data_IF_575945165444
#
_entry.id   IF_575945165444
#
_cell.length_a   1.000
_cell.length_b   1.000
_cell.length_c   1.000
_cell.angle_alpha   90.00
_cell.angle_beta   90.00
_cell.angle_gamma   90.00
#
_symmetry.space_group_name_H-M   'P 1'
#
loop_
_entity.id
_entity.type
_entity.pdbx_description
1 polymer ?
#
# COMPACT_ATOMS: atom_id res chain seq x y z
N UNK A 1 -17.89 13.78 -14.93
CA UNK A 1 -18.46 13.01 -14.08
C UNK A 1 -19.27 11.87 -13.51
N UNK A 2 -18.78 11.07 -13.04
CA UNK A 2 -19.28 9.53 -12.43
C UNK A 2 -20.80 9.95 -12.05
N UNK A 3 -21.92 9.40 -12.67
CA UNK A 3 -22.90 9.72 -11.92
C UNK A 3 -23.49 8.21 -11.19
N UNK A 4 -25.13 8.29 -10.21
CA UNK A 4 -24.82 7.23 -8.94
C UNK A 4 -25.17 5.85 -9.88
N UNK A 5 -25.70 6.05 -10.77
CA UNK A 5 -26.24 4.83 -11.68
C UNK A 5 -24.66 3.61 -12.09
N UNK A 6 -24.09 4.81 -12.96
CA UNK A 6 -23.03 3.98 -13.13
C UNK A 6 -22.10 3.82 -12.57
N UNK A 7 -22.14 4.31 -10.96
CA UNK A 7 -21.10 3.39 -9.87
C UNK A 7 -22.10 2.52 -9.43
N UNK A 8 -23.20 2.31 -9.12
CA UNK A 8 -24.43 1.01 -8.89
C UNK A 8 -24.08 -0.12 -9.93
N UNK A 9 -23.99 0.57 -11.09
CA UNK A 9 -23.25 -0.60 -12.35
C UNK A 9 -22.32 -1.47 -12.00
N UNK A 10 -21.26 -0.26 -11.56
CA UNK A 10 -19.31 -0.83 -11.51
C UNK A 10 -19.60 -2.17 -10.28
N UNK A 11 -20.05 -1.44 -9.00
CA UNK A 11 -20.35 -2.18 -7.90
C UNK A 11 -21.00 -3.48 -8.06
N UNK A 12 -21.82 -3.61 -9.00
CA UNK A 12 -22.46 -4.70 -9.49
C UNK A 12 -21.48 -5.68 -10.19
N UNK A 13 -21.04 -4.97 -11.34
CA UNK A 13 -20.52 -5.88 -12.22
C UNK A 13 -19.32 -6.69 -11.76
N UNK A 14 -18.69 -5.96 -11.04
CA UNK A 14 -17.20 -6.25 -9.87
C UNK A 14 -17.86 -7.12 -9.10
N UNK A 15 -19.28 -7.40 -8.44
CA UNK A 15 -19.48 -8.25 -7.44
C UNK A 15 -18.85 -7.59 -5.92
N UNK A 16 -18.88 -6.49 -5.99
CA UNK A 16 -18.56 -5.84 -4.57
C UNK A 16 -19.31 -5.14 -3.36
N UNK A 17 -19.22 -6.01 -2.66
CA UNK A 17 -20.46 -5.84 -1.32
C UNK A 17 -20.73 -4.76 -1.47
N UNK A 18 -19.88 -3.75 -0.85
CA UNK A 18 -19.98 -2.24 -0.77
C UNK A 18 -19.06 -1.08 -0.92
N UNK A 19 -19.34 -0.14 -1.61
CA UNK A 19 -18.50 0.52 -2.17
C UNK A 19 -18.88 2.20 -1.95
N UNK A 20 -17.71 2.98 -1.12
CA UNK A 20 -17.89 4.50 -1.30
C UNK A 20 -16.75 5.11 -2.39
N UNK A 21 -17.38 6.45 -2.93
CA UNK A 21 -16.68 7.30 -3.52
C UNK A 21 -16.47 8.28 -3.56
N UNK A 22 -14.83 9.32 -3.16
CA UNK A 22 -15.75 10.87 -3.11
C UNK A 22 -14.37 11.64 -4.45
N UNK A 23 -14.92 12.81 -4.67
CA UNK A 23 -14.22 13.27 -6.04
C UNK A 23 -14.58 14.67 -5.80
N UNK A 24 -12.74 15.26 -5.71
CA UNK A 24 -12.76 16.49 -5.21
C UNK A 24 -11.80 17.17 -7.10
N UNK A 25 -13.13 18.07 -6.97
CA UNK A 25 -12.74 19.28 -8.45
C UNK A 25 -12.56 20.66 -8.48
N UNK A 26 -11.45 21.11 -7.98
CA UNK A 26 -11.40 22.13 -7.17
C UNK A 26 -12.15 22.70 -5.83
N UNK A 27 -13.17 23.21 -5.61
CA UNK A 27 -13.61 23.23 -4.19
C UNK A 27 -15.00 22.29 -4.36
N UNK A 28 -15.32 21.58 -5.69
CA UNK A 28 -16.53 21.12 -5.50
C UNK A 28 -16.17 19.30 -5.26
N UNK A 29 -16.92 18.98 -3.86
CA UNK A 29 -16.91 17.13 -3.67
C UNK A 29 -18.24 17.11 -3.86
N UNK A 30 -17.81 15.55 -4.55
CA UNK A 30 -19.09 14.68 -5.15
C UNK A 30 -18.84 13.72 -4.48
N UNK A 31 -19.97 12.66 -3.93
CA UNK A 31 -19.81 11.51 -3.51
C UNK A 31 -20.86 10.78 -3.75
N UNK A 32 -20.19 9.04 -4.00
CA UNK A 32 -20.98 7.95 -4.04
C UNK A 32 -21.06 7.29 -3.08
N UNK A 33 -22.59 6.41 -2.91
CA UNK A 33 -21.88 5.36 -1.88
C UNK A 33 -23.36 4.27 -2.51
N UNK A 34 -22.97 2.85 -2.51
CA UNK A 34 -23.41 1.54 -3.05
C UNK A 34 -23.37 0.40 -2.28
N UNK A 35 -24.05 -0.59 -2.69
CA UNK A 35 -23.96 -2.03 -1.59
C UNK A 35 -24.22 -1.83 -0.04
N UNK A 36 -23.65 -2.65 0.46
CA UNK A 36 -23.79 -2.81 2.20
C UNK A 36 -22.43 -2.87 2.41
N UNK A 37 -22.42 -2.36 3.84
CA UNK A 37 -21.19 -2.48 4.98
C UNK A 37 -20.70 -3.64 5.45
N UNK A 38 -21.72 -4.72 5.76
CA UNK A 38 -22.10 -6.05 5.87
C UNK A 38 -23.17 -6.93 5.59
N UNK A 39 -22.67 -7.69 5.05
CA UNK A 39 -23.31 -9.11 3.63
C UNK A 39 -24.60 -9.72 5.07
N UNK A 40 -23.73 -10.25 6.39
CA UNK A 40 -25.23 -10.65 7.13
C UNK A 40 -25.95 -9.75 7.82
N UNK A 41 -25.71 -8.69 7.65
CA UNK A 41 -26.38 -7.40 8.44
C UNK A 41 -27.89 -6.46 7.21
N UNK A 42 -26.97 -6.81 6.52
CA UNK A 42 -28.05 -5.68 5.29
C UNK A 42 -27.68 -4.42 5.38
N UNK A 43 -26.93 -3.54 6.21
CA UNK A 43 -26.71 -2.74 5.99
C UNK A 43 -26.23 -1.58 5.44
N UNK A 44 -26.52 -0.60 4.63
CA UNK A 44 -26.19 0.18 3.54
C UNK A 44 -25.33 0.93 3.85
N UNK A 45 -24.23 1.05 2.82
CA UNK A 45 -23.04 2.00 2.45
C UNK A 45 -24.03 3.23 2.35
N UNK A 46 -23.55 4.73 2.90
CA UNK A 46 -23.88 5.80 3.03
C UNK A 46 -22.34 6.79 2.72
N UNK A 47 -22.43 7.80 2.06
CA UNK A 47 -21.20 8.78 2.34
C UNK A 47 -20.53 8.79 3.51
N UNK A 48 -20.98 8.97 4.76
CA UNK A 48 -20.66 9.03 5.86
C UNK A 48 -19.75 7.45 6.84
N UNK A 49 -20.22 6.78 6.00
CA UNK A 49 -19.55 5.08 6.29
C UNK A 49 -18.36 5.15 6.39
N UNK A 50 -17.25 4.48 7.14
CA UNK A 50 -15.92 4.93 7.49
C UNK A 50 -15.53 3.15 6.90
N UNK A 51 -14.56 2.87 6.37
CA UNK A 51 -13.62 1.94 5.81
C UNK A 51 -12.19 1.96 6.35
N UNK A 52 -11.64 0.74 6.46
CA UNK A 52 -10.13 1.18 7.12
C UNK A 52 -9.44 1.45 5.69
N UNK A 53 -8.83 2.23 5.63
CA UNK A 53 -7.75 2.88 4.77
C UNK A 53 -6.19 1.51 4.54
N UNK A 54 -6.08 0.91 5.48
CA UNK A 54 -4.61 -0.06 5.60
C UNK A 54 -3.72 1.09 5.02
N UNK A 55 -2.96 0.82 3.91
CA UNK A 55 -1.87 1.25 3.52
C UNK A 55 -1.34 2.93 3.33
N UNK A 56 -2.48 3.33 3.14
CA UNK A 56 -2.99 4.99 2.75
C UNK A 56 -2.29 5.54 3.84
N UNK A 57 -2.62 4.87 4.99
CA UNK A 57 -1.80 5.30 6.40
C UNK A 57 -0.74 5.94 6.46
N UNK A 58 0.33 4.86 5.60
CA UNK A 58 1.59 5.53 5.65
C UNK A 58 2.09 6.92 5.01
N UNK A 59 0.81 7.45 4.37
CA UNK A 59 0.81 8.57 3.67
C UNK A 59 0.32 9.52 5.29
N UNK A 60 -0.23 9.56 5.66
CA UNK A 60 -0.76 10.09 7.26
C UNK A 60 0.57 10.17 8.00
N UNK A 61 0.92 8.94 8.24
CA UNK A 61 2.26 8.98 9.06
C UNK A 61 3.32 9.73 8.54
N UNK A 62 3.49 9.82 7.13
CA UNK A 62 4.75 10.51 6.79
C UNK A 62 4.43 12.08 7.07
N UNK A 63 3.26 12.28 6.77
CA UNK A 63 2.94 13.81 7.22
C UNK A 63 2.75 14.50 8.42
N UNK A 64 2.52 13.70 9.15
CA UNK A 64 2.95 14.14 10.72
C UNK A 64 4.57 14.29 10.90
N UNK A 65 5.84 13.22 10.30
CA UNK A 65 6.63 13.51 10.00
C UNK A 65 7.39 14.63 9.26
N UNK A 66 7.26 14.66 8.26
CA UNK A 66 7.15 15.97 7.34
C UNK A 66 6.94 17.32 8.73
N UNK A 67 5.68 17.83 8.67
CA UNK A 67 5.42 18.26 10.00
C UNK A 67 6.44 18.58 10.71
N UNK A 68 7.28 17.80 11.44
CA UNK A 68 7.98 17.60 12.48
C UNK A 68 9.20 17.95 11.92
N UNK A 69 9.83 17.90 10.63
CA UNK A 69 10.68 18.44 10.14
C UNK A 69 11.01 19.58 9.65
N UNK A 70 9.39 20.10 9.40
CA UNK A 70 9.42 21.45 8.76
C UNK A 70 10.04 22.26 10.61
N UNK A 71 9.41 21.80 11.50
CA UNK A 71 9.60 22.86 13.00
C UNK A 71 11.25 22.08 13.52
N UNK A 72 12.28 21.64 12.57
CA UNK A 72 13.17 21.19 13.17
C UNK A 72 13.72 20.75 13.97
N UNK A 73 12.90 19.83 14.20
CA UNK A 73 12.98 18.40 15.15
C UNK A 73 13.66 17.46 14.41
N UNK A 74 13.76 17.15 13.45
CA UNK A 74 14.17 16.19 12.96
C UNK A 74 14.50 16.38 11.03
N UNK A 75 15.42 15.63 10.60
CA UNK A 75 15.85 15.75 9.24
C UNK A 75 15.87 14.68 8.23
N UNK A 76 15.68 15.08 7.06
CA UNK A 76 14.93 13.17 6.29
C UNK A 76 16.20 12.32 6.34
N UNK A 77 17.77 12.74 6.18
CA UNK A 77 18.59 12.48 6.43
C UNK A 77 19.53 12.04 7.92
N UNK A 78 18.67 12.22 8.46
CA UNK A 78 18.70 11.70 10.00
C UNK A 78 18.75 10.31 10.21
N UNK A 79 19.88 9.60 10.88
CA UNK A 79 19.70 8.52 11.26
C UNK A 79 18.75 8.34 12.39
N UNK A 80 18.19 6.72 11.94
CA UNK A 80 16.93 6.42 12.98
C UNK A 80 17.41 6.43 14.76
N UNK A 81 18.99 5.97 14.87
CA UNK A 81 19.39 5.65 16.09
C UNK A 81 19.86 7.27 16.60
N UNK A 82 19.63 7.93 15.84
CA UNK A 82 19.66 9.67 16.72
C UNK A 82 18.48 10.09 17.19
N UNK A 83 17.75 9.05 17.20
CA UNK A 83 16.18 9.45 17.77
C UNK A 83 16.06 8.17 18.76
N UNK A 84 15.95 7.23 18.41
CA UNK A 84 15.92 5.77 18.64
C UNK A 84 16.82 4.91 19.33
N UNK A 85 17.80 5.47 20.34
CA UNK A 85 19.27 5.08 19.90
C UNK A 85 19.58 3.62 20.44
N UNK A 86 18.23 3.29 21.14
CA UNK A 86 18.29 0.99 21.17
C UNK A 86 17.94 0.46 19.90
N UNK A 87 17.73 1.14 18.72
CA UNK A 87 16.82 1.01 17.61
C UNK A 87 17.85 -0.37 16.97
N UNK A 88 17.44 -1.68 16.95
CA UNK A 88 17.95 -3.03 16.36
C UNK A 88 17.42 -3.75 15.42
N UNK A 89 17.79 -4.32 14.45
CA UNK A 89 17.47 -5.19 13.25
C UNK A 89 18.28 -6.14 13.22
N UNK A 90 18.54 -7.12 12.72
CA UNK A 90 19.10 -8.57 12.73
C UNK A 90 20.62 -8.04 11.94
N UNK A 91 20.90 -7.05 11.02
CA UNK A 91 22.17 -6.68 10.67
C UNK A 91 22.42 -4.84 11.52
N UNK A 92 23.44 -4.67 12.23
CA UNK A 92 23.91 -3.90 13.10
C UNK A 92 24.37 -2.49 12.41
N UNK A 93 24.88 -3.38 11.28
CA UNK A 93 24.89 -1.99 10.28
C UNK A 93 23.95 -0.95 9.68
N UNK A 94 23.03 -2.01 9.42
CA UNK A 94 21.84 -1.11 8.94
C UNK A 94 21.16 -0.27 9.89
N UNK A 95 20.72 -1.05 11.16
CA UNK A 95 20.39 -0.01 12.11
C UNK A 95 21.27 1.11 13.16
N UNK A 96 22.42 0.69 12.19
CA UNK A 96 23.68 2.09 12.56
C UNK A 96 23.17 3.22 11.68
N UNK A 97 22.94 3.03 10.06
CA UNK A 97 23.07 3.87 8.83
C UNK A 97 21.83 4.11 8.33
N UNK A 98 21.02 3.38 8.87
CA UNK A 98 19.32 3.53 8.29
C UNK A 98 18.88 4.91 8.78
N UNK A 99 18.38 5.50 7.44
CA UNK A 99 17.65 6.92 7.49
C UNK A 99 16.25 7.43 7.56
N UNK A 100 15.84 8.53 7.87
CA UNK A 100 14.27 8.60 8.04
C UNK A 100 13.66 8.60 6.77
N UNK A 101 14.55 9.17 5.30
CA UNK A 101 14.56 8.98 4.28
C UNK A 101 14.27 7.71 3.84
N UNK A 102 15.12 6.14 4.17
CA UNK A 102 15.25 5.60 3.77
C UNK A 102 13.94 4.66 4.11
N UNK A 103 13.33 5.20 5.13
CA UNK A 103 12.26 4.41 5.76
C UNK A 103 10.97 5.02 4.90
N UNK A 104 10.42 6.27 4.85
CA UNK A 104 9.80 6.91 3.92
C UNK A 104 10.26 6.66 2.31
N UNK A 105 10.81 6.15 1.57
CA UNK A 105 11.06 5.79 0.33
C UNK A 105 11.44 4.25 0.02
N UNK A 106 10.98 3.31 1.08
CA UNK A 106 10.72 1.66 1.03
C UNK A 106 12.47 1.58 0.64
N UNK A 107 13.49 2.27 0.71
CA UNK A 107 14.92 1.53 0.28
C UNK A 107 15.92 1.27 1.34
N UNK A 108 15.21 1.14 3.20
CA UNK A 108 15.66 0.70 4.17
C UNK A 108 16.07 -1.30 3.62
N UNK A 109 15.52 -1.97 2.88
CA UNK A 109 15.73 -3.08 2.95
C UNK A 109 15.39 -3.78 4.36
N UNK A 110 14.89 -3.31 5.27
CA UNK A 110 14.47 -4.11 6.34
C UNK A 110 13.13 -4.79 6.32
N UNK A 111 13.09 -5.97 5.99
CA UNK A 111 12.13 -6.72 6.14
C UNK A 111 10.27 -6.12 6.60
N UNK A 112 10.00 -6.70 5.43
CA UNK A 112 8.80 -5.61 5.02
C UNK A 112 7.52 -6.24 5.83
N UNK A 113 6.98 -7.65 6.14
CA UNK A 113 6.45 -8.09 6.36
C UNK A 113 6.51 -8.63 7.69
N UNK A 114 7.23 -8.23 8.46
CA UNK A 114 6.81 -8.47 10.17
C UNK A 114 5.85 -8.28 10.70
N UNK A 115 4.73 -9.24 10.51
CA UNK A 115 3.13 -9.46 11.39
C UNK A 115 3.24 -9.83 12.49
N UNK A 116 3.83 -9.25 14.15
CA UNK A 116 3.91 -9.06 15.04
C UNK A 116 3.39 -7.86 15.97
N UNK A 117 2.38 -8.68 17.29
CA UNK A 117 2.18 -7.56 18.07
C UNK A 117 1.36 -7.59 18.68
N UNK A 118 0.78 -8.80 18.93
CA UNK A 118 -1.29 -8.35 20.11
C UNK A 118 -0.71 -7.73 20.95
N UNK A 119 -0.57 -6.83 21.00
CA UNK A 119 -0.17 -5.55 22.36
C UNK A 119 -1.37 -4.38 21.74
N UNK A 120 -2.16 -3.77 22.82
CA UNK A 120 -2.92 -3.12 23.08
C UNK A 120 -3.31 -1.86 23.93
N UNK A 121 -1.66 -1.71 24.41
CA UNK A 121 -1.72 -0.10 25.52
C UNK A 121 -0.55 0.65 24.53
N UNK A 122 -0.56 1.90 25.40
CA UNK A 122 -0.35 2.82 24.92
C UNK A 122 1.16 2.67 24.05
N UNK A 123 1.80 1.81 24.83
CA UNK A 123 2.96 1.44 24.27
C UNK A 123 3.61 0.44 23.67
N UNK A 124 2.67 -0.25 22.30
CA UNK A 124 2.61 -0.92 21.37
C UNK A 124 3.43 -1.18 20.63
N UNK A 125 3.25 0.00 19.94
CA UNK A 125 4.09 0.67 18.90
C UNK A 125 5.98 0.76 19.08
N UNK A 126 6.38 1.30 20.31
CA UNK A 126 7.39 0.93 21.10
C UNK A 126 7.84 -0.49 21.22
N UNK A 127 6.69 -1.37 21.53
CA UNK A 127 6.99 -3.06 21.81
C UNK A 127 7.85 -3.39 20.29
N UNK A 128 6.60 -3.31 19.23
CA UNK A 128 6.60 -3.13 18.44
C UNK A 128 8.42 -3.28 17.37
N UNK A 129 8.59 -2.34 17.79
CA UNK A 129 10.16 -1.69 17.36
C UNK A 129 11.02 -2.20 18.47
N UNK A 130 10.76 -2.67 19.04
CA UNK A 130 11.77 -3.16 20.32
C UNK A 130 11.92 -4.88 19.82
N UNK A 131 11.05 -5.32 18.93
CA UNK A 131 10.64 -6.81 18.73
C UNK A 131 11.26 -7.26 17.43
N UNK A 132 11.70 -5.79 16.45
CA UNK A 132 12.33 -5.57 15.05
C UNK A 132 13.55 -6.13 14.99
N UNK A 133 14.45 -6.29 16.39
CA UNK A 133 15.51 -6.88 16.46
C UNK A 133 15.98 -8.40 15.55
N UNK A 134 14.91 -9.08 15.81
CA UNK A 134 15.37 -10.51 14.82
C UNK A 134 14.71 -10.14 13.37
N UNK A 135 14.55 -8.87 12.72
CA UNK A 135 14.13 -8.87 11.08
C UNK A 135 15.38 -8.39 10.87
N UNK A 136 15.38 -9.42 9.56
CA UNK A 136 16.53 -9.39 8.12
C UNK A 136 16.26 -8.28 7.46
N UNK A 137 17.18 -8.40 6.40
CA UNK A 137 16.99 -7.65 5.08
C UNK A 137 16.56 -8.62 3.77
N UNK A 138 15.34 -7.85 3.03
CA UNK A 138 14.85 -8.09 1.97
C UNK A 138 16.18 -8.03 0.65
N UNK A 139 16.59 -6.60 0.89
CA UNK A 139 17.56 -5.89 0.13
C UNK A 139 18.83 -4.90 0.85
N UNK A 140 19.59 -5.22 -0.07
CA UNK A 140 20.83 -3.89 0.83
C UNK A 140 20.18 -2.69 0.92
N UNK A 141 20.32 -2.24 2.49
CA UNK A 141 20.60 -0.86 2.44
C UNK A 141 20.41 0.26 1.39
N UNK A 142 19.90 1.13 0.88
CA UNK A 142 20.11 1.97 -0.08
C UNK A 142 20.04 1.95 -1.80
N UNK A 143 19.96 0.44 -1.85
CA UNK A 143 20.00 -0.19 -3.37
C UNK A 143 19.10 -0.56 -4.01
N UNK A 144 17.63 -1.01 -3.79
CA UNK A 144 16.79 -0.61 -4.98
C UNK A 144 15.57 -0.85 -3.82
N UNK A 145 14.13 -0.29 -4.22
CA UNK A 145 13.24 0.12 -2.93
C UNK A 145 12.80 -1.80 -2.95
N UNK A 146 12.23 -1.75 -1.68
CA UNK A 146 11.27 -3.20 -1.21
C UNK A 146 10.45 -2.46 0.06
N UNK A 147 8.83 -2.51 -0.73
CA UNK A 147 7.96 -2.03 0.36
C UNK A 147 7.76 -2.80 1.42
N UNK A 148 7.74 -1.87 2.29
CA UNK A 148 8.12 -2.13 3.99
C UNK A 148 7.05 -1.51 5.20
N UNK A 149 6.39 -2.23 5.31
CA UNK A 149 5.27 -2.09 6.90
C UNK A 149 6.20 -1.57 8.39
N UNK A 150 7.25 -2.81 8.31
CA UNK A 150 8.13 -2.22 9.34
C UNK A 150 8.59 -0.81 9.38
N UNK A 151 8.86 -0.72 8.37
CA UNK A 151 9.75 0.91 8.35
C UNK A 151 8.85 2.28 8.75
N UNK A 152 7.69 2.10 8.42
CA UNK A 152 6.80 3.05 8.82
C UNK A 152 6.23 2.44 10.43
N UNK A 153 5.94 1.39 10.96
CA UNK A 153 6.04 1.50 12.33
C UNK A 153 7.02 2.28 13.25
N UNK A 154 8.51 1.70 12.69
CA UNK A 154 9.92 1.95 13.14
C UNK A 154 9.58 3.98 12.79
N UNK A 155 9.09 5.03 11.83
CA UNK A 155 8.89 6.05 11.77
C UNK A 155 7.60 6.37 12.81
N UNK A 156 6.81 5.99 12.95
CA UNK A 156 6.07 5.90 13.88
C UNK A 156 6.35 6.10 15.41
N UNK A 157 7.40 5.40 15.17
CA UNK A 157 7.80 5.17 17.16
C UNK A 157 8.47 6.39 17.03
N UNK A 158 9.52 6.85 15.93
CA UNK A 158 10.29 8.17 15.58
C UNK A 158 9.24 9.34 16.12
N UNK A 159 7.67 9.59 15.46
CA UNK A 159 6.88 10.81 15.93
C UNK A 159 6.63 10.38 17.06
N UNK A 160 6.38 8.93 17.88
CA UNK A 160 6.21 9.13 19.63
C UNK A 160 6.90 9.90 20.28
N UNK A 161 8.26 9.19 19.95
CA UNK A 161 9.78 9.67 20.67
C UNK A 161 10.20 11.58 20.62
N UNK A 162 9.23 12.05 19.43
CA UNK A 162 9.79 13.38 19.17
C UNK A 162 8.76 14.42 20.04
N UNK A 163 7.46 13.63 19.81
CA UNK A 163 6.40 14.57 20.21
C UNK A 163 5.81 14.09 21.63
N UNK A 164 6.16 13.13 22.35
CA UNK A 164 5.94 12.83 23.63
C UNK A 164 4.35 12.16 23.68
N UNK A 165 3.39 12.33 22.14
CA UNK A 165 2.78 11.51 22.22
C UNK A 165 2.21 10.24 21.73
N UNK A 166 1.37 9.18 21.75
CA UNK A 166 0.99 8.57 21.05
C UNK A 166 1.07 8.57 19.27
N UNK A 167 1.50 7.67 18.53
CA UNK A 167 1.08 7.58 16.95
C UNK A 167 -0.30 7.82 16.60
N UNK A 168 -1.81 7.49 17.48
CA UNK A 168 -2.70 7.88 17.29
C UNK A 168 -2.78 9.03 17.78
N UNK A 169 -2.65 9.98 19.13
CA UNK A 169 -3.08 11.38 19.71
C UNK A 169 -1.90 12.18 18.23
N UNK A 170 -1.00 11.93 17.82
CA UNK A 170 -0.15 12.53 16.53
C UNK A 170 -1.19 12.26 15.85
N UNK A 171 -1.81 11.54 14.98
CA UNK A 171 -2.95 11.92 13.95
C UNK A 171 -3.85 12.86 13.91
N UNK A 172 -4.00 12.48 15.18
CA UNK A 172 -5.02 13.57 15.99
C UNK A 172 -4.73 14.82 15.78
N UNK A 173 -3.55 15.40 16.46
CA UNK A 173 -3.08 16.51 16.57
C UNK A 173 -2.37 16.99 15.15
N UNK A 174 -1.67 16.47 14.95
CA UNK A 174 -1.10 16.99 12.86
C UNK A 174 -1.82 16.78 12.08
N UNK A 175 -2.99 16.30 12.07
CA UNK A 175 -3.87 16.13 10.48
C UNK A 175 -5.48 15.90 10.81
N UNK A 176 -6.12 15.36 11.77
CA UNK A 176 -7.49 15.01 12.21
C UNK A 176 -8.16 16.63 12.50
N UNK A 177 -7.50 17.14 13.30
CA UNK A 177 -7.75 18.62 14.22
C UNK A 177 -7.73 19.82 13.73
N UNK A 178 -6.54 19.90 12.18
CA UNK A 178 -5.94 20.73 11.98
C UNK A 178 -7.04 20.96 10.20
N UNK A 179 -7.45 20.01 9.68
CA UNK A 179 -8.29 19.84 8.87
C UNK A 179 -10.02 19.78 9.50
N UNK A 180 -10.62 19.86 10.36
CA UNK A 180 -11.39 19.40 11.19
C UNK A 180 -12.61 17.77 10.21
N UNK A 181 -11.29 16.47 10.04
CA UNK A 181 -12.05 15.22 9.87
C UNK A 181 -12.65 15.18 11.07
N UNK A 182 -13.90 14.53 10.58
CA UNK A 182 -15.11 14.15 11.87
C UNK A 182 -15.26 12.48 11.99
N UNK A 183 -14.62 12.01 10.53
CA UNK A 183 -14.85 10.39 10.33
C UNK A 183 -13.31 9.88 9.93
N UNK A 184 -12.19 10.30 10.44
CA UNK A 184 -10.77 9.80 10.57
C UNK A 184 -10.06 9.19 11.88
N UNK A 185 -10.68 8.39 12.49
CA UNK A 185 -9.67 7.71 13.73
C UNK A 185 -8.75 6.66 13.10
N UNK A 186 -8.35 5.96 14.66
CA UNK A 186 -6.80 4.98 14.28
C UNK A 186 -7.29 3.86 15.22
N UNK A 187 -8.31 4.18 16.25
CA UNK A 187 -8.46 3.08 17.28
C UNK A 187 -9.99 2.36 17.17
N UNK A 188 -9.81 1.15 17.19
CA UNK A 188 -11.73 0.48 16.97
C UNK A 188 -12.33 0.82 17.57
N UNK A 189 -12.47 1.60 19.00
CA UNK A 189 -13.14 1.91 20.12
C UNK A 189 -13.47 3.15 19.61
N UNK A 190 -12.66 3.78 18.79
CA UNK A 190 -13.19 5.14 18.33
C UNK A 190 -14.34 5.32 17.01
N UNK A 191 -13.61 4.32 16.19
CA UNK A 191 -14.31 3.60 14.86
C UNK A 191 -15.77 3.18 15.15
N UNK A 192 -15.63 2.29 16.00
CA UNK A 192 -17.00 1.93 16.22
C UNK A 192 -18.34 2.42 16.54
N UNK A 193 -18.37 3.62 16.88
CA UNK A 193 -18.95 5.21 17.18
C UNK A 193 -19.96 5.00 15.30
N UNK A 194 -19.39 5.25 14.81
CA UNK A 194 -19.91 5.37 13.72
C UNK A 194 -20.41 4.12 12.38
N UNK A 195 -20.88 4.26 11.67
CA UNK A 195 -21.27 3.61 10.50
C UNK A 195 -19.93 3.16 9.83
N UNK A 196 -19.38 1.55 10.07
CA UNK A 196 -18.23 1.10 10.06
C UNK A 196 -18.38 -0.06 9.16
N UNK A 197 -17.97 -0.42 7.90
CA UNK A 197 -17.85 -1.60 7.30
C UNK A 197 -16.99 -2.66 7.53
N UNK A 198 -17.35 -3.51 7.40
CA UNK A 198 -16.74 -4.93 7.37
C UNK A 198 -16.10 -5.38 6.06
N UNK A 199 -14.62 -5.96 6.58
CA UNK A 199 -13.98 -7.11 5.56
C UNK A 199 -14.95 -8.26 4.42
N UNK A 200 -15.08 -8.31 3.10
CA UNK A 200 -15.21 -9.43 2.96
C UNK A 200 -14.53 -10.16 2.05
N UNK A 201 -14.47 -11.56 2.16
CA UNK A 201 -13.37 -12.45 1.99
C UNK A 201 -13.98 -13.46 0.22
N UNK A 202 -13.14 -14.02 -0.13
CA UNK A 202 -13.59 -15.07 -1.34
C UNK A 202 -12.48 -15.86 -1.51
N UNK A 203 -12.95 -17.17 -1.12
CA UNK A 203 -11.74 -18.63 -1.09
C UNK A 203 -11.23 -18.93 -2.52
N UNK A 204 -12.15 -18.50 -3.98
CA UNK A 204 -11.90 -18.54 -5.18
C UNK A 204 -12.55 -17.47 -5.77
N UNK A 205 -12.09 -17.38 -7.48
CA UNK A 205 -12.44 -16.58 -8.00
C UNK A 205 -14.33 -16.46 -8.59
N UNK A 206 -14.29 -18.03 -8.27
CA UNK A 206 -16.04 -17.87 -8.64
C UNK A 206 -16.87 -17.90 -7.32
N UNK A 207 -16.35 -17.81 -5.60
CA UNK A 207 -17.21 -17.96 -5.05
C UNK A 207 -17.49 -16.43 -4.64
N UNK A 208 -18.54 -16.67 -4.04
CA UNK A 208 -19.36 -15.39 -3.54
C UNK A 208 -18.58 -14.92 -1.70
N UNK A 209 -18.68 -14.20 -2.22
CA UNK A 209 -18.03 -13.02 -1.05
C UNK A 209 -18.62 -13.40 0.62
N UNK A 210 -17.68 -13.62 1.76
CA UNK A 210 -18.25 -13.83 2.77
C UNK A 210 -17.89 -13.15 4.07
N UNK A 211 -18.66 -12.59 5.12
CA UNK A 211 -17.99 -12.05 6.02
C UNK A 211 -16.44 -12.21 6.64
N UNK A 212 -15.50 -11.30 6.81
CA UNK A 212 -14.16 -11.58 7.25
C UNK A 212 -14.45 -11.60 8.86
N UNK A 213 -13.71 -12.92 9.28
CA UNK A 213 -13.57 -13.12 10.55
C UNK A 213 -12.81 -12.17 11.67
N UNK A 214 -12.40 -11.27 11.21
CA UNK A 214 -11.42 -10.42 11.75
C UNK A 214 -11.91 -8.81 11.25
N UNK A 215 -11.74 -7.84 12.15
CA UNK A 215 -12.14 -7.07 12.09
C UNK A 215 -10.85 -5.59 12.30
N UNK A 216 -10.02 -5.87 13.28
CA UNK A 216 -8.89 -5.18 13.64
C UNK A 216 -7.41 -6.40 13.45
N UNK A 217 -7.31 -5.57 12.52
CA UNK A 217 -6.11 -5.82 11.48
C UNK A 217 -5.13 -4.91 10.54
N UNK A 218 -4.59 -4.47 10.19
CA UNK A 218 -3.36 -5.32 11.29
C UNK A 218 -2.99 -4.50 13.28
N UNK A 219 -2.35 -5.11 13.37
CA UNK A 219 -2.38 -5.29 15.21
C UNK A 219 -1.95 -3.68 15.54
N UNK A 220 -2.38 -3.05 16.70
CA UNK A 220 -2.38 -1.61 17.34
C UNK A 220 -0.54 -1.06 16.81
N UNK A 221 -0.10 -2.34 17.20
CA UNK A 221 1.65 -1.46 17.45
C UNK A 221 2.31 -1.88 16.13
N UNK A 222 1.13 -2.12 14.92
CA UNK A 222 1.25 -2.05 13.25
C UNK A 222 0.70 -0.78 13.07
N UNK A 223 -0.03 -0.04 14.07
CA UNK A 223 -0.84 1.72 13.46
C UNK A 223 -0.03 2.20 12.43
N UNK A 224 0.90 2.61 12.65
CA UNK A 224 1.21 3.12 11.92
C UNK A 224 1.71 3.09 10.45
N UNK A 225 1.30 1.96 9.60
CA UNK A 225 1.17 1.31 8.70
C UNK A 225 0.01 1.43 8.13
N UNK A 226 -0.70 1.52 9.29
CA UNK A 226 -2.08 0.81 8.25
C UNK A 226 -3.49 0.71 8.99
N UNK A 227 -3.81 1.60 10.08
CA UNK A 227 -4.84 1.39 10.89
C UNK A 227 -5.54 3.21 11.10
N UNK A 228 -5.39 3.54 9.77
CA UNK A 228 -6.21 4.95 9.73
C UNK A 228 -7.60 3.98 9.32
N UNK A 229 -8.95 4.39 9.61
CA UNK A 229 -10.04 4.47 9.20
C UNK A 229 -10.99 5.70 9.13
N UNK A 230 -11.35 5.94 7.77
CA UNK A 230 -12.30 7.53 7.26
C UNK A 230 -13.54 6.97 5.77
N UNK A 231 -13.98 8.16 6.43
CA UNK A 231 -15.00 8.28 5.14
C UNK A 231 -14.28 8.41 3.90
N UNK A 232 -14.64 8.14 2.77
CA UNK A 232 -14.02 8.65 1.32
C UNK A 232 -13.72 10.05 1.67
N UNK A 233 -14.83 11.16 2.11
CA UNK A 233 -14.75 12.83 1.75
C UNK A 233 -13.33 13.15 2.63
N UNK A 234 -13.72 12.51 3.83
CA UNK A 234 -11.92 12.45 4.98
C UNK A 234 -10.41 12.68 4.05
N UNK A 235 -10.95 11.39 3.16
CA UNK A 235 -9.50 11.19 2.45
C UNK A 235 -9.64 11.83 1.49
N UNK A 236 -10.70 12.25 0.89
CA UNK A 236 -10.23 13.67 -0.42
C UNK A 236 -9.90 14.80 0.33
N UNK A 237 -10.25 15.14 1.39
CA UNK A 237 -9.99 16.40 2.60
C UNK A 237 -8.23 16.58 2.75
N UNK A 238 -7.53 15.08 3.04
CA UNK A 238 -6.37 14.81 3.40
C UNK A 238 -5.91 15.34 2.14
N UNK A 239 -5.96 14.58 1.00
CA UNK A 239 -5.26 14.81 -0.28
C UNK A 239 -4.93 16.64 -0.85
N UNK A 240 -6.83 17.43 -0.55
CA UNK A 240 -6.48 18.77 -0.67
C UNK A 240 -5.72 19.10 0.09
N UNK A 241 -5.39 18.88 1.46
CA UNK A 241 -3.95 19.31 2.02
C UNK A 241 -2.70 18.91 1.11
N UNK A 242 -2.91 17.82 0.53
CA UNK A 242 -0.92 17.69 -0.39
C UNK A 242 -1.20 18.71 -1.43
N UNK A 243 -2.43 18.70 -2.15
CA UNK A 243 -2.91 19.90 -3.32
C UNK A 243 -2.64 21.25 -3.15
N UNK A 244 -2.93 22.04 -2.00
CA UNK A 244 -2.77 23.27 -1.26
C UNK A 244 -1.53 23.74 -0.74
N UNK A 245 -0.91 22.76 0.09
CA UNK A 245 0.44 23.39 1.09
C UNK A 245 1.91 23.14 0.24
N UNK A 246 2.49 24.21 0.09
CA UNK A 246 3.68 23.73 -0.17
C UNK A 246 4.68 23.42 -0.09
N UNK A 247 4.58 23.01 1.81
CA UNK A 247 5.56 22.47 2.06
C UNK A 247 5.26 20.92 1.96
N UNK A 248 3.81 20.54 1.82
CA UNK A 248 3.87 18.97 1.64
C UNK A 248 4.53 18.52 0.03
N UNK A 249 4.97 19.60 -0.55
CA UNK A 249 5.28 19.60 -1.68
C UNK A 249 6.59 18.76 -1.91
N UNK A 250 7.37 18.67 -1.10
CA UNK A 250 8.38 17.30 -0.84
C UNK A 250 8.16 15.81 -0.83
N UNK A 251 6.98 15.51 -0.63
CA UNK A 251 6.50 14.61 -0.86
C UNK A 251 6.45 13.96 -1.67
N UNK A 252 6.16 14.90 -2.84
CA UNK A 252 5.64 14.22 -4.08
C UNK A 252 7.11 14.42 -5.03
N UNK A 253 8.09 14.41 -4.74
CA UNK A 253 9.38 14.66 -5.32
C UNK A 253 9.96 13.61 -5.40
N UNK A 254 9.73 12.87 -7.04
CA UNK A 254 10.71 11.40 -7.01
C UNK A 254 12.02 11.19 -6.29
N UNK A 255 11.67 10.33 -5.86
CA UNK A 255 12.94 10.05 -4.65
C UNK A 255 13.60 8.60 -5.43
N UNK A 256 13.05 7.49 -5.64
CA UNK A 256 13.52 6.20 -6.42
C UNK A 256 12.78 6.04 -7.78
N UNK A 257 13.14 5.19 -8.38
CA UNK A 257 12.79 4.52 -9.41
C UNK A 257 12.51 2.96 -8.87
N UNK A 258 11.22 2.52 -9.46
CA UNK A 258 10.58 1.07 -8.58
C UNK A 258 10.76 0.54 -9.99
N UNK A 259 11.55 -0.77 -10.03
CA UNK A 259 11.42 -1.44 -11.10
C UNK A 259 10.36 -2.21 -11.25
N UNK A 260 9.69 -2.28 -12.92
CA UNK A 260 8.10 -2.65 -12.84
C UNK A 260 7.21 -1.62 -13.03
N UNK A 261 5.68 -2.26 -13.76
CA UNK A 261 4.75 -1.48 -13.94
C UNK A 261 3.96 -1.01 -13.15
N UNK A 262 4.04 -0.92 -11.59
CA UNK A 262 3.36 -1.00 -10.84
C UNK A 262 3.38 0.80 -10.46
N UNK A 263 4.77 1.45 -10.50
CA UNK A 263 4.62 2.85 -10.53
C UNK A 263 5.58 3.40 -11.08
N UNK A 264 5.70 4.57 -11.42
CA UNK A 264 7.36 4.67 -11.88
C UNK A 264 8.34 5.17 -10.72
N UNK A 265 8.08 5.98 -9.68
CA UNK A 265 8.83 6.30 -8.59
C UNK A 265 7.83 6.24 -7.39
N UNK A 266 8.73 6.14 -6.32
CA UNK A 266 8.36 6.43 -4.99
C UNK A 266 8.94 7.94 -4.33
N UNK A 267 8.20 8.86 -4.00
CA UNK A 267 8.19 9.94 -3.18
C UNK A 267 8.94 9.64 -1.95
N UNK A 268 7.94 10.69 -0.79
CA UNK A 268 8.21 10.29 0.34
C UNK A 268 6.74 9.72 0.45
N UNK A 269 6.89 8.70 1.23
CA UNK A 269 5.47 7.58 1.25
C UNK A 269 4.88 7.48 -0.10
N UNK A 270 4.39 8.61 -1.17
CA UNK A 270 3.56 8.88 -1.94
C UNK A 270 3.96 7.77 -3.31
N UNK A 271 3.38 7.37 -4.07
CA UNK A 271 3.36 6.32 -5.51
C UNK A 271 3.48 7.37 -6.18
N UNK A 272 4.05 7.13 -7.29
CA UNK A 272 4.04 8.71 -8.28
C UNK A 272 4.35 7.74 -10.11
N UNK A 273 3.06 8.17 -10.33
CA UNK A 273 2.74 7.96 -11.71
C UNK A 273 2.97 8.84 -12.81
N UNK A 274 3.65 8.53 -13.94
CA UNK A 274 3.54 9.51 -15.31
C UNK A 274 2.66 8.96 -16.05
N UNK A 275 1.35 9.59 -16.23
CA UNK A 275 0.52 8.83 -17.35
C UNK A 275 0.01 10.36 -18.08
N UNK A 276 -0.07 9.69 -19.16
CA UNK A 276 -0.08 11.00 -20.74
C UNK A 276 0.62 12.11 -20.37
N UNK A 277 1.76 12.13 -20.23
CA UNK A 277 2.63 13.21 -19.24
C UNK A 277 2.43 14.52 -18.29
N UNK A 278 1.02 13.62 -17.32
CA UNK A 278 0.70 14.11 -15.81
C UNK A 278 1.26 13.04 -15.18
N UNK A 279 1.72 13.88 -13.60
CA UNK A 279 2.06 13.39 -12.78
C UNK A 279 0.97 13.31 -11.97
N UNK A 280 0.63 11.79 -11.65
CA UNK A 280 -0.33 11.19 -10.67
C UNK A 280 0.36 10.66 -9.34
N UNK A 281 -0.48 11.14 -8.46
CA UNK A 281 0.20 11.12 -6.88
C UNK A 281 -1.33 10.13 -6.13
N UNK A 282 -0.53 8.64 -5.80
CA UNK A 282 -1.59 8.29 -4.37
C UNK A 282 -0.81 7.25 -4.00
N UNK A 283 -1.89 6.23 -3.33
CA UNK A 283 -1.39 5.28 -2.21
C UNK A 283 -2.37 4.41 -2.44
N UNK A 284 -2.64 2.78 -2.58
CA UNK A 284 -3.32 1.88 -2.35
C UNK A 284 -3.33 1.25 -1.24
N UNK A 285 -4.25 0.63 -0.54
CA UNK A 285 -4.61 -0.10 0.58
C UNK A 285 -5.40 -1.09 0.96
N UNK A 286 -4.71 -2.26 1.14
CA UNK A 286 -5.16 -3.44 1.43
C UNK A 286 -5.42 -3.93 2.86
N UNK A 287 -6.19 -4.53 3.02
CA UNK A 287 -6.59 -5.18 4.24
C UNK A 287 -7.35 -6.29 4.41
N UNK A 288 -7.69 -7.01 5.73
CA UNK A 288 -8.59 -8.13 5.63
C UNK A 288 -9.95 -7.80 5.12
N UNK A 289 -10.08 -8.11 3.80
CA UNK A 289 -11.27 -7.97 2.95
C UNK A 289 -11.80 -6.43 2.97
N UNK A 290 -10.96 -5.21 3.42
CA UNK A 290 -11.10 -3.65 2.80
C UNK A 290 -10.28 -3.58 1.86
N UNK A 291 -10.49 -2.88 0.83
CA UNK A 291 -9.23 -2.10 0.24
C UNK A 291 -9.80 -0.51 0.04
N UNK A 292 -8.68 0.21 -0.23
CA UNK A 292 -8.77 1.66 -0.77
C UNK A 292 -8.02 2.35 -1.39
N UNK A 293 -8.48 3.60 -2.28
CA UNK A 293 -7.41 3.86 -3.47
C UNK A 293 -7.54 5.48 -3.20
N UNK A 294 -6.44 6.05 -3.10
CA UNK A 294 -6.53 7.75 -2.97
C UNK A 294 -5.42 7.93 -4.29
N UNK A 295 -6.12 8.52 -5.39
CA UNK A 295 -5.57 9.35 -6.17
C UNK A 295 -5.15 11.04 -6.11
N UNK A 296 -4.56 11.40 -6.51
CA UNK A 296 -4.73 13.26 -7.11
C UNK A 296 -4.21 13.51 -8.16
N UNK A 297 -4.22 14.73 -8.75
CA UNK A 297 -3.60 15.24 -9.92
C UNK A 297 -3.01 16.55 -9.31
N UNK A 298 -2.03 17.17 -9.01
CA UNK A 298 -1.85 17.94 -8.45
C UNK A 298 -1.92 19.40 -9.25
N UNK A 299 -1.64 18.77 -10.81
CA UNK A 299 -1.67 19.90 -11.95
C UNK A 299 -3.17 20.21 -12.34
N UNK A 300 -4.16 19.59 -12.16
CA UNK A 300 -5.96 19.57 -12.75
C UNK A 300 -6.45 20.40 -11.26
N UNK A 301 -5.65 19.71 -9.93
CA UNK A 301 -6.34 20.10 -8.83
C UNK A 301 -7.16 19.21 -8.38
N UNK A 302 -7.55 18.19 -8.60
CA UNK A 302 -8.52 16.82 -8.85
C UNK A 302 -7.70 15.77 -7.44
N UNK A 303 -9.23 15.16 -6.76
CA UNK A 303 -8.81 13.78 -5.86
C UNK A 303 -9.64 12.93 -6.09
N UNK A 304 -9.09 11.68 -6.31
CA UNK A 304 -10.38 10.56 -6.08
C UNK A 304 -10.07 9.89 -4.83
N UNK A 305 -10.80 9.63 -3.64
CA UNK A 305 -10.59 8.30 -3.07
C UNK A 305 -11.85 7.64 -3.53
N UNK A 306 -11.60 6.06 -3.49
CA UNK A 306 -12.57 5.07 -3.60
C UNK A 306 -12.33 3.71 -2.82
N UNK A 307 -13.47 3.62 -1.74
CA UNK A 307 -13.09 2.49 -0.80
C UNK A 307 -14.40 1.62 -0.88
N UNK A 308 -13.63 0.18 -0.55
CA UNK A 308 -14.38 -0.75 -0.90
C UNK A 308 -14.47 -2.32 0.44
N UNK A 309 -15.52 -2.81 0.23
CA UNK A 309 -15.13 -3.96 1.79
C UNK A 309 -15.35 -5.39 1.00
N UNK A 310 -14.19 -5.63 -0.41
CA UNK A 310 -13.77 -6.42 -1.13
C UNK A 310 -12.20 -6.83 -1.37
N UNK A 311 -11.79 -8.10 -1.20
CA UNK A 311 -10.70 -8.53 -1.93
C UNK A 311 -10.11 -8.64 -3.39
N UNK A 312 -11.43 -8.66 -3.94
CA UNK A 312 -11.63 -8.14 -5.39
C UNK A 312 -11.32 -6.77 -5.85
N UNK A 313 -11.10 -5.96 -5.39
CA UNK A 313 -10.83 -4.21 -5.43
C UNK A 313 -10.03 -3.62 -6.67
N UNK A 314 -8.95 -4.78 -7.29
CA UNK A 314 -7.79 -4.42 -8.17
C UNK A 314 -8.93 -3.97 -9.86
N UNK A 315 -9.46 -4.53 -10.35
CA UNK A 315 -10.46 -4.44 -11.52
C UNK A 315 -11.78 -3.40 -11.58
N UNK A 316 -12.33 -3.84 -10.35
CA UNK A 316 -13.21 -2.30 -9.85
C UNK A 316 -12.59 -1.12 -9.78
N UNK A 317 -11.33 -0.57 -8.68
CA UNK A 317 -10.90 0.05 -8.65
C UNK A 317 -10.08 0.72 -9.93
N UNK A 318 -9.68 -0.44 -10.78
CA UNK A 318 -8.98 0.46 -12.57
C UNK A 318 -10.33 0.90 -12.99
N UNK A 319 -11.34 0.43 -13.56
CA UNK A 319 -12.37 0.61 -14.26
C UNK A 319 -13.12 2.11 -13.68
N UNK A 320 -13.02 2.31 -12.43
CA UNK A 320 -13.79 3.44 -11.95
C UNK A 320 -12.78 4.66 -12.15
N UNK A 321 -11.49 4.44 -11.98
CA UNK A 321 -10.52 5.39 -11.35
C UNK A 321 -10.25 5.71 -13.11
N UNK A 322 -10.02 4.87 -14.02
CA UNK A 322 -10.02 4.70 -15.74
C UNK A 322 -10.96 5.96 -16.19
N UNK A 323 -12.14 5.62 -15.58
CA UNK A 323 -13.53 6.48 -16.41
C UNK A 323 -13.27 7.82 -15.59
N UNK A 324 -12.77 7.72 -14.38
CA UNK A 324 -12.82 9.48 -13.72
C UNK A 324 -11.68 10.40 -13.86
N UNK A 325 -10.60 9.91 -14.38
CA UNK A 325 -9.21 10.48 -14.71
C UNK A 325 -9.66 10.54 -16.32
N UNK A 326 -10.42 9.82 -16.95
CA UNK A 326 -10.47 10.41 -18.16
C UNK A 326 -11.05 11.74 -18.53
N UNK A 327 -12.57 11.13 -18.10
CA UNK A 327 -13.54 12.26 -17.47
C UNK A 327 -13.23 13.54 -17.17
N UNK A 328 -12.72 13.76 -15.75
CA UNK A 328 -12.36 14.63 -15.18
C UNK A 328 -10.77 15.27 -15.54
N UNK A 329 -9.62 14.72 -15.72
CA UNK A 329 -8.46 15.47 -16.11
C UNK A 329 -8.13 14.83 -17.76
N UNK A 330 -9.14 14.56 -18.56
CA UNK A 330 -8.55 14.44 -19.91
C UNK A 330 -7.27 12.90 -20.21
N UNK A 331 -7.10 12.60 -18.72
CA UNK A 331 -5.53 11.45 -18.50
C UNK A 331 -6.08 10.00 -18.97
N UNK A 332 -5.55 9.49 -19.64
CA UNK A 332 -5.81 8.14 -20.14
C UNK A 332 -4.33 7.20 -19.20
N UNK A 333 -5.26 6.60 -18.32
CA UNK A 333 -4.80 5.42 -17.92
C UNK A 333 -4.10 4.34 -18.53
N UNK A 334 -3.23 3.71 -18.60
CA UNK A 334 -2.52 2.66 -19.07
C UNK A 334 -3.12 1.30 -18.98
N UNK A 335 -3.20 0.40 -19.80
CA UNK A 335 -3.16 -0.42 -19.86
C UNK A 335 -3.18 -1.28 -18.99
N UNK A 336 -4.04 -2.42 -18.43
CA UNK A 336 -3.23 -3.50 -17.29
C UNK A 336 -1.98 -4.18 -17.70
N UNK A 337 -1.37 -4.94 -17.09
CA UNK A 337 -0.23 -5.69 -17.84
C UNK A 337 -0.91 -6.87 -18.04
N UNK A 338 -0.44 -7.12 -19.22
CA UNK A 338 -1.04 -8.59 -19.91
C UNK A 338 0.14 -9.13 -20.97
N UNK A 339 0.04 -10.34 -21.31
CA UNK A 339 0.74 -10.70 -22.54
C UNK A 339 1.04 -9.73 -23.80
N UNK A 340 1.77 -9.76 -24.47
CA UNK A 340 2.34 -8.77 -25.39
C UNK A 340 1.26 -9.78 -26.78
N UNK A 341 0.78 -9.08 -27.99
CA UNK A 341 0.07 -9.72 -28.85
C UNK A 341 0.76 -10.32 -29.96
N UNK A 342 2.44 -9.94 -30.00
CA UNK A 342 3.30 -10.82 -30.39
C UNK A 342 4.38 -11.71 -29.61
N UNK A 343 4.39 -12.64 -29.25
CA UNK A 343 5.16 -13.27 -28.38
C UNK A 343 6.80 -12.54 -28.50
N UNK A 344 7.59 -12.30 -27.21
CA UNK A 344 8.24 -12.08 -26.52
C UNK A 344 9.23 -13.34 -26.23
N UNK A 345 10.57 -12.94 -26.71
CA UNK A 345 11.36 -14.00 -26.12
C UNK A 345 13.03 -13.74 -25.91
N UNK A 346 13.41 -14.44 -24.87
CA UNK A 346 14.39 -13.92 -23.81
C UNK A 346 15.74 -14.42 -24.09
N UNK A 347 16.30 -13.94 -24.60
CA UNK A 347 17.64 -14.74 -25.09
C UNK A 347 18.25 -15.91 -24.05
N UNK A 348 18.17 -15.33 -22.89
CA UNK A 348 18.50 -16.08 -21.54
C UNK A 348 17.85 -16.79 -20.53
N UNK A 349 16.84 -17.23 -21.00
CA UNK A 349 15.89 -17.17 -19.61
C UNK A 349 16.66 -17.68 -18.21
N UNK A 350 17.48 -18.90 -18.70
CA UNK A 350 18.39 -19.57 -17.26
C UNK A 350 18.77 -18.61 -16.21
N UNK A 351 19.17 -17.44 -16.79
CA UNK A 351 19.63 -16.40 -15.75
C UNK A 351 19.30 -15.73 -14.38
N UNK A 352 17.62 -16.14 -14.73
CA UNK A 352 16.56 -15.85 -13.44
C UNK A 352 16.59 -16.97 -12.90
N UNK A 353 16.50 -17.74 -12.95
CA UNK A 353 16.03 -19.21 -12.70
C UNK A 353 17.13 -19.15 -11.21
N UNK A 354 16.67 -19.60 -10.20
CA UNK A 354 17.61 -19.81 -8.66
C UNK A 354 16.39 -19.32 -7.68
N UNK A 355 17.09 -19.55 -6.37
CA UNK A 355 16.52 -19.25 -5.02
C UNK A 355 16.49 -17.86 -4.84
N UNK A 356 15.25 -17.03 -4.91
CA UNK A 356 15.52 -15.56 -3.72
C UNK A 356 14.75 -15.82 -2.65
N UNK A 357 15.04 -14.62 -1.79
CA UNK A 357 15.21 -14.45 -0.12
C UNK A 357 14.56 -13.16 -0.25
N UNK A 358 13.95 -13.29 0.93
CA UNK A 358 13.47 -11.61 1.57
C UNK A 358 12.93 -12.41 2.94
N UNK A 359 13.06 -11.27 3.61
CA UNK A 359 12.44 -11.80 4.91
C UNK A 359 10.71 -12.62 5.08
N UNK A 360 10.42 -13.52 5.46
CA UNK A 360 9.31 -13.90 5.52
C UNK A 360 8.74 -14.71 4.42
N UNK A 361 9.74 -15.05 3.46
CA UNK A 361 9.34 -15.26 2.07
C UNK A 361 10.71 -16.13 1.38
N UNK A 362 10.49 -17.44 0.33
CA UNK A 362 11.57 -17.73 -0.56
C UNK A 362 10.40 -17.69 -2.20
N UNK A 363 11.73 -17.14 -3.18
CA UNK A 363 11.15 -17.41 -4.59
C UNK A 363 11.72 -17.75 -4.90
N UNK A 364 11.43 -18.91 -5.44
CA UNK A 364 11.87 -20.47 -6.48
C UNK A 364 11.22 -20.11 -7.95
N UNK A 365 12.55 -19.95 -8.53
CA UNK A 365 12.57 -19.84 -10.14
C UNK A 365 12.87 -20.70 -10.71
N UNK A 366 12.26 -21.10 -11.82
CA UNK A 366 12.56 -22.60 -12.15
C UNK A 366 12.07 -22.58 -13.92
N UNK A 367 13.05 -23.47 -14.49
CA UNK A 367 13.14 -23.56 -16.21
C UNK A 367 12.05 -24.64 -16.64
N UNK A 368 11.33 -24.54 -17.23
CA UNK A 368 10.55 -25.97 -17.02
C UNK A 368 11.13 -26.39 -18.48
N UNK A 369 11.12 -27.88 -19.14
CA UNK A 369 11.27 -28.34 -20.25
C UNK A 369 10.79 -27.86 -21.42
N UNK A 370 9.55 -27.27 -21.52
CA UNK A 370 9.14 -26.17 -22.39
C UNK A 370 9.94 -24.75 -22.91
N UNK A 371 10.94 -24.45 -22.34
CA UNK A 371 11.49 -23.17 -22.08
C UNK A 371 11.14 -21.72 -21.32
N UNK A 372 9.65 -22.62 -20.70
CA UNK A 372 8.77 -21.33 -19.82
C UNK A 372 9.75 -21.48 -18.39
N UNK A 373 9.39 -20.16 -17.67
CA UNK A 373 9.98 -19.61 -16.17
C UNK A 373 8.68 -20.17 -15.57
N UNK A 374 8.81 -20.78 -14.32
CA UNK A 374 8.03 -20.88 -13.49
C UNK A 374 8.53 -20.65 -12.06
N UNK A 375 7.19 -19.44 -11.19
CA UNK A 375 8.10 -19.06 -9.99
C UNK A 375 6.95 -19.25 -9.02
N UNK A 376 7.65 -19.71 -8.10
CA UNK A 376 6.64 -20.15 -6.87
C UNK A 376 7.10 -19.46 -5.43
N UNK A 377 6.41 -18.44 -4.84
CA UNK A 377 6.86 -17.82 -3.75
C UNK A 377 6.08 -18.49 -2.74
N UNK A 378 6.66 -18.93 -1.80
CA UNK A 378 6.02 -19.74 -0.37
C UNK A 378 6.27 -18.68 0.96
N UNK A 379 5.64 -18.31 2.14
CA UNK A 379 5.52 -17.13 3.08
C UNK A 379 6.36 -18.32 4.05
N UNK A 380 7.47 -18.29 4.94
CA UNK A 380 8.12 -18.69 5.72
C UNK A 380 7.95 -17.73 7.12
N UNK A 381 7.94 -18.70 8.29
CA UNK A 381 7.98 -18.46 9.90
C UNK A 381 6.71 -18.35 9.78
N UNK A 382 5.74 -17.43 10.74
CA UNK A 382 4.76 -16.90 11.62
C UNK A 382 3.50 -17.30 10.31
N UNK A 383 3.47 -16.76 9.41
CA UNK A 383 2.77 -16.46 8.01
C UNK A 383 3.03 -17.71 7.32
N UNK A 384 3.37 -18.87 7.64
CA UNK A 384 3.52 -19.70 6.59
C UNK A 384 2.29 -20.56 6.27
N UNK A 385 1.56 -20.94 7.04
CA UNK A 385 0.42 -21.56 7.32
C UNK A 385 -0.71 -20.58 7.00
N UNK A 386 -0.78 -18.96 6.20
CA UNK A 386 -1.80 -18.04 6.58
C UNK A 386 -1.71 -17.77 4.93
N UNK A 387 -1.12 -17.90 4.21
CA UNK A 387 -1.23 -17.72 2.82
C UNK A 387 -0.70 -18.74 1.88
N UNK A 388 -1.47 -19.79 1.03
CA UNK A 388 -0.58 -20.48 0.05
C UNK A 388 0.11 -20.29 -0.63
N UNK A 389 0.56 -20.73 -1.22
CA UNK A 389 1.74 -20.49 -2.33
C UNK A 389 1.33 -19.79 -3.14
N UNK A 390 2.07 -18.96 -3.61
CA UNK A 390 1.80 -18.08 -5.03
C UNK A 390 2.70 -18.27 -5.91
N UNK A 391 2.05 -19.04 -7.18
CA UNK A 391 2.21 -19.95 -8.67
C UNK A 391 2.09 -18.93 -9.57
N UNK A 392 2.78 -18.93 -10.47
CA UNK A 392 2.53 -18.86 -11.50
C UNK A 392 3.59 -19.20 -12.58
N UNK A 393 3.33 -19.05 -13.98
CA UNK A 393 3.55 -19.04 -15.11
C UNK A 393 4.72 -17.59 -15.91
N UNK A 394 5.10 -18.07 -16.02
CA UNK A 394 6.21 -16.12 -16.57
C UNK A 394 6.12 -16.66 -17.70
N UNK A 395 5.12 -15.16 -18.29
CA UNK A 395 5.06 -14.81 -19.81
C UNK A 395 5.88 -13.95 -20.17
N UNK A 396 6.78 -13.97 -20.72
CA UNK A 396 7.63 -12.39 -20.80
C UNK A 396 7.11 -11.35 -21.86
N UNK A 397 7.39 -10.41 -21.54
CA UNK A 397 6.57 -8.87 -21.75
C UNK A 397 8.02 -8.46 -22.56
N UNK A 398 8.99 -8.14 -21.79
CA UNK A 398 10.33 -7.50 -22.58
C UNK A 398 11.60 -8.37 -21.45
N UNK A 399 12.40 -7.44 -21.40
CA UNK A 399 13.99 -8.45 -20.89
C UNK A 399 13.37 -8.24 -19.70
N UNK A 400 13.78 -8.71 -18.89
CA UNK A 400 13.61 -9.01 -17.25
C UNK A 400 12.26 -8.69 -16.70
N UNK A 401 11.25 -8.43 -17.81
CA UNK A 401 10.02 -8.12 -17.06
C UNK A 401 8.94 -9.31 -17.91
N UNK A 402 8.10 -9.97 -16.85
CA UNK A 402 6.86 -11.22 -17.41
C UNK A 402 5.62 -10.85 -16.44
N UNK A 403 4.41 -11.32 -16.82
CA UNK A 403 3.22 -11.06 -16.11
C UNK A 403 3.06 -12.71 -16.18
N UNK A 404 2.07 -13.19 -14.90
CA UNK A 404 1.71 -14.57 -14.82
C UNK A 404 0.36 -14.66 -14.15
N UNK A 405 -0.17 -15.08 -14.71
CA UNK A 405 -1.83 -14.99 -14.40
C UNK A 405 -2.14 -15.57 -13.22
N UNK A 406 -2.72 -14.88 -12.24
CA UNK A 406 -3.02 -14.98 -11.30
C UNK A 406 -4.76 -15.65 -11.14
N UNK A 407 -5.30 -16.87 -10.80
CA UNK A 407 -6.65 -17.09 -10.92
C UNK A 407 -7.71 -16.56 -9.90
N UNK A 408 -6.87 -16.65 -8.63
CA UNK A 408 -7.52 -16.14 -7.70
C UNK A 408 -7.94 -14.75 -7.31
N UNK A 409 -6.96 -13.82 -8.77
CA UNK A 409 -7.82 -12.32 -8.80
C UNK A 409 -8.33 -12.40 -10.30
N UNK A 410 -8.22 -13.59 -11.18
CA UNK A 410 -8.60 -13.45 -12.54
C UNK A 410 -7.50 -12.56 -13.17
N UNK A 411 -6.68 -12.02 -13.08
CA UNK A 411 -5.62 -11.10 -13.43
C UNK A 411 -4.07 -11.49 -14.16
N UNK A 412 -3.44 -10.74 -14.87
CA UNK A 412 -2.04 -10.82 -14.99
C UNK A 412 -1.27 -9.95 -14.39
N UNK A 413 -0.45 -10.81 -13.42
CA UNK A 413 0.55 -10.09 -12.13
C UNK A 413 2.12 -9.48 -13.01
N UNK A 414 2.39 -8.66 -13.15
CA UNK A 414 3.71 -7.95 -13.27
C UNK A 414 4.64 -9.07 -11.88
N UNK A 415 5.71 -9.58 -12.76
CA UNK A 415 6.74 -10.05 -12.13
C UNK A 415 8.56 -9.35 -12.73
N UNK A 416 8.71 -8.72 -11.97
CA UNK A 416 10.26 -8.20 -12.28
C UNK A 416 11.41 -8.17 -12.24
N UNK A 417 12.72 -9.02 -12.94
CA UNK A 417 14.12 -8.83 -12.26
C UNK A 417 14.63 -7.78 -12.80
N UNK A 418 15.08 -7.17 -11.21
CA UNK A 418 16.26 -5.94 -11.36
C UNK A 418 17.79 -6.41 -11.73
N UNK A 419 18.55 -6.02 -12.65
CA UNK A 419 19.80 -6.49 -12.39
C UNK A 419 20.10 -8.15 -12.13
N UNK A 420 19.41 -8.83 -12.82
CA UNK A 420 19.46 -10.17 -12.19
C UNK A 420 19.83 -10.57 -11.11
N UNK A 421 19.60 -9.80 -9.70
CA UNK A 421 19.80 -10.35 -8.63
C UNK A 421 18.27 -10.41 -7.77
N UNK A 422 17.20 -9.42 -8.48
CA UNK A 422 16.76 -9.12 -7.46
C UNK A 422 15.27 -9.23 -8.45
N UNK A 423 14.06 -10.39 -7.51
CA UNK A 423 13.23 -10.46 -8.45
C UNK A 423 11.87 -10.01 -7.74
N UNK A 424 11.20 -9.01 -8.41
CA UNK A 424 10.23 -7.80 -7.72
C UNK A 424 8.82 -8.83 -8.02
N UNK A 425 8.06 -9.30 -6.81
CA UNK A 425 6.74 -9.90 -6.93
C UNK A 425 6.01 -8.86 -6.31
N UNK A 426 5.01 -8.21 -6.95
CA UNK A 426 4.02 -6.63 -6.99
C UNK A 426 5.33 -5.79 -6.20
N UNK A 427 4.96 -5.66 -5.26
CA UNK A 427 6.32 -4.05 -4.41
C UNK A 427 7.60 -4.41 -3.68
N UNK A 428 7.51 -5.66 -3.38
CA UNK A 428 8.34 -6.36 -2.86
C UNK A 428 9.93 -7.02 -3.41
N UNK A 429 10.88 -6.59 -3.08
CA UNK A 429 12.06 -7.08 -3.68
C UNK A 429 12.30 -8.29 -2.97
N UNK A 430 12.93 -9.43 -3.62
CA UNK A 430 13.32 -10.80 -2.81
C UNK A 430 14.95 -10.27 -3.45
N UNK A 431 16.15 -11.03 -2.98
CA UNK A 431 17.05 -10.95 -3.74
C UNK A 431 18.12 -12.46 -4.06
N UNK A 432 18.59 -12.49 -5.18
CA UNK A 432 19.24 -14.06 -5.23
C UNK A 432 20.07 -14.71 -4.53
N UNK A 433 19.89 -15.56 -3.78
CA UNK A 433 20.99 -16.21 -3.08
C UNK A 433 21.94 -17.08 -4.09
N UNK A 434 23.42 -16.96 -3.65
CA UNK A 434 24.06 -17.29 -4.41
C UNK A 434 24.01 -18.95 -4.49
N UNK A 435 24.91 -19.38 -5.65
CA UNK A 435 24.83 -21.25 -6.07
C UNK A 435 24.95 -21.72 -4.60
#
# INVERSE_FOLDING_TARGET
MMDQSRFDELVREHQVPGATLAVLTGEDLHTRASGVLNLDTGVEVTPDSMFQLASITKAYTATVFIRLAEQGLVGLDTAVREVLPDFKVADPEVARRVTMRHLLTHTSGIGGDFFRGEWRGDDCVERYVASCAEVGQDVPLGSVPSYSNTGFCVLGRVIEVLTGLTWDQAIGKYIREPLGLTHTWTLPEEVIRFRVSMGHLTRSATDAPTVAPLWDFPFRGMGPCGNVSATAADVVAFARMHLNDPALAVMRQRQVAVPGPFLDHWGLSWMLWDWDGCQVVGHSGDNYGQSAHLLFVPDAGVAIALMANTDRFALFQRDVCRELLASVCGIQMPPPPAPPAAPFTVDDPARFTGRYQRFGAHVDVTLGGDGMLHLTEKRTGDMADEFPPFEVDLVPVADGRFVGWLESGARWTPVTFADDRFVYVGLRAATKLSP
#
